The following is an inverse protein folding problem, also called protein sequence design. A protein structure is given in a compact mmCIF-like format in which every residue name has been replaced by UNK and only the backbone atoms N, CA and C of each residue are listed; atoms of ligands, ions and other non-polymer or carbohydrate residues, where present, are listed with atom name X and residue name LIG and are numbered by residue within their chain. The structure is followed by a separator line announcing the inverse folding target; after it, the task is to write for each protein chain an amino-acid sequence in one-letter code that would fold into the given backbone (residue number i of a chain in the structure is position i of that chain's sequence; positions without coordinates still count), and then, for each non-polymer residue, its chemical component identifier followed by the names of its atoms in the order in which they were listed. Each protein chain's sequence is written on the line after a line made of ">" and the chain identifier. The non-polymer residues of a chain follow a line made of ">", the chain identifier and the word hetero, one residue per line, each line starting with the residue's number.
data_IF_139733907456
#
_entry.id   IF_139733907456
#
_cell.length_a   1.000
_cell.length_b   1.000
_cell.length_c   1.000
_cell.angle_alpha   90.00
_cell.angle_beta   90.00
_cell.angle_gamma   90.00
#
_symmetry.space_group_name_H-M   'P 1'
#
loop_
_entity.id
_entity.type
_entity.pdbx_description
1 polymer ?
#
# COMPACT_ATOMS: atom_id res chain seq x y z
N UNK A 1 -4.15 -22.95 4.29
CA UNK A 1 -2.71 -22.41 5.27
C UNK A 1 -2.18 -21.76 3.66
N UNK A 2 -1.67 -20.69 3.54
CA UNK A 2 -0.64 -20.07 3.08
C UNK A 2 0.56 -20.69 2.52
N UNK A 3 1.28 -20.51 1.20
CA UNK A 3 2.35 -20.85 0.88
C UNK A 3 3.04 -19.84 0.74
N UNK A 4 4.91 -19.95 1.10
CA UNK A 4 6.15 -19.33 0.67
C UNK A 4 6.69 -20.19 0.79
N UNK A 5 8.02 -19.62 -0.12
CA UNK A 5 9.22 -19.89 -0.19
C UNK A 5 10.23 -19.31 -0.38
N UNK A 6 11.35 -19.30 -0.29
CA UNK A 6 12.67 -18.58 -0.20
C UNK A 6 13.00 -18.69 -1.81
N UNK A 7 13.69 -17.23 -2.00
CA UNK A 7 14.12 -17.00 -3.81
C UNK A 7 15.51 -16.46 -3.68
N UNK A 8 15.88 -16.34 -5.18
CA UNK A 8 17.25 -15.83 -4.93
C UNK A 8 17.01 -14.41 -5.85
N UNK A 9 17.05 -13.47 -4.88
CA UNK A 9 16.47 -11.99 -5.58
C UNK A 9 17.78 -11.36 -6.16
N UNK A 10 17.44 -10.58 -6.92
CA UNK A 10 18.02 -9.77 -8.10
C UNK A 10 17.73 -8.47 -7.60
N UNK A 11 19.11 -8.04 -6.71
CA UNK A 11 19.16 -6.86 -5.68
C UNK A 11 20.65 -5.96 -6.02
N UNK A 12 20.80 -4.86 -5.47
CA UNK A 12 21.88 -3.88 -5.98
C UNK A 12 22.65 -4.34 -4.77
N UNK A 13 23.44 -4.41 -4.98
CA UNK A 13 25.23 -4.32 -4.42
C UNK A 13 25.26 -3.70 -3.07
N UNK A 14 25.51 -3.21 -2.03
CA UNK A 14 25.23 -2.23 -0.13
C UNK A 14 25.54 -1.01 -1.04
N UNK A 15 26.62 -0.33 -1.91
CA UNK A 15 27.25 0.87 -2.35
C UNK A 15 26.28 1.64 -3.12
N UNK A 16 25.16 0.89 -3.71
CA UNK A 16 24.26 1.44 -4.68
C UNK A 16 23.04 1.39 -4.41
N UNK A 17 22.53 0.62 -3.62
CA UNK A 17 21.19 0.63 -2.89
C UNK A 17 20.55 1.45 -2.19
N UNK A 18 20.88 3.12 -1.71
CA UNK A 18 20.34 3.77 -1.51
C UNK A 18 20.18 4.79 -3.11
N UNK A 19 20.85 4.26 -4.05
CA UNK A 19 21.01 4.97 -5.25
C UNK A 19 19.50 4.26 -5.99
N UNK A 20 19.06 3.31 -5.79
CA UNK A 20 18.51 2.42 -6.54
C UNK A 20 17.09 2.46 -5.88
N UNK A 21 17.15 2.61 -4.74
CA UNK A 21 15.69 1.99 -3.83
C UNK A 21 14.73 3.47 -4.26
N UNK A 22 13.68 3.26 -4.42
CA UNK A 22 12.55 4.24 -5.08
C UNK A 22 11.93 3.73 -4.50
N UNK A 23 10.58 5.10 -4.28
CA UNK A 23 9.38 5.23 -4.12
C UNK A 23 8.64 4.23 -5.37
N UNK A 24 7.36 3.74 -4.45
CA UNK A 24 6.47 2.76 -5.09
C UNK A 24 5.59 3.57 -6.72
N UNK A 25 5.47 2.94 -7.91
CA UNK A 25 5.19 3.54 -8.81
C UNK A 25 3.86 4.68 -8.21
N UNK A 26 3.29 4.11 -8.02
CA UNK A 26 1.60 4.54 -7.36
C UNK A 26 1.80 5.62 -6.78
N UNK A 27 2.65 6.41 -6.10
CA UNK A 27 2.67 7.12 -5.33
C UNK A 27 3.02 8.37 -5.98
N UNK A 28 3.91 8.68 -6.96
CA UNK A 28 4.80 9.36 -7.91
C UNK A 28 4.04 9.88 -9.07
N UNK A 29 3.66 11.00 -9.82
CA UNK A 29 3.10 11.23 -11.40
C UNK A 29 4.65 11.11 -11.92
N UNK A 30 4.34 11.37 -13.42
CA UNK A 30 5.50 10.69 -14.19
C UNK A 30 6.28 11.78 -13.83
N UNK A 31 6.37 13.52 -13.83
CA UNK A 31 6.82 14.84 -13.52
C UNK A 31 7.62 14.60 -12.33
N UNK A 32 7.04 14.14 -11.18
CA UNK A 32 7.54 14.20 -9.78
C UNK A 32 8.40 12.96 -10.44
N UNK A 33 8.30 12.03 -10.65
CA UNK A 33 9.14 10.91 -10.84
C UNK A 33 10.54 11.37 -11.46
N UNK A 34 10.25 12.09 -12.58
CA UNK A 34 11.46 12.63 -13.62
C UNK A 34 12.52 13.38 -12.63
N UNK A 35 11.51 14.65 -11.52
CA UNK A 35 12.37 15.35 -10.97
C UNK A 35 13.11 14.65 -9.59
N UNK A 36 12.77 13.28 -9.56
CA UNK A 36 13.30 12.59 -8.25
C UNK A 36 13.74 11.92 -8.64
N UNK A 37 14.31 10.90 -9.98
CA UNK A 37 15.35 10.03 -10.44
C UNK A 37 16.55 10.39 -10.73
N UNK A 38 17.37 9.42 -9.05
CA UNK A 38 19.17 9.71 -9.83
C UNK A 38 18.78 8.40 -11.15
N UNK A 39 20.54 8.52 -11.52
CA UNK A 39 20.78 8.04 -12.31
C UNK A 39 20.79 6.48 -12.64
N UNK A 40 20.49 5.72 -10.96
CA UNK A 40 20.26 4.25 -10.61
C UNK A 40 19.24 4.20 -10.04
N UNK A 41 17.58 5.01 -9.98
CA UNK A 41 17.02 5.14 -8.83
C UNK A 41 15.54 3.68 -10.22
N UNK A 42 15.50 3.14 -9.30
CA UNK A 42 14.62 2.09 -10.20
C UNK A 42 13.26 2.99 -10.70
N UNK A 43 13.16 3.93 -10.55
CA UNK A 43 11.71 4.90 -11.21
C UNK A 43 12.13 4.32 -12.56
N UNK A 44 13.23 4.60 -13.18
CA UNK A 44 13.76 3.86 -14.27
C UNK A 44 13.22 2.91 -14.97
N UNK A 45 13.05 1.90 -14.21
CA UNK A 45 12.04 0.57 -14.30
C UNK A 45 10.80 0.47 -14.34
N UNK A 46 10.23 0.83 -13.16
CA UNK A 46 8.67 1.17 -12.90
C UNK A 46 8.01 2.28 -13.60
N UNK A 47 8.49 3.35 -13.87
CA UNK A 47 8.08 4.64 -14.81
C UNK A 47 8.97 4.99 -15.79
N UNK A 48 9.69 3.82 -16.64
CA UNK A 48 10.27 4.31 -17.86
C UNK A 48 9.72 5.35 -18.80
N UNK A 49 8.61 5.99 -18.81
CA UNK A 49 8.00 6.88 -19.66
C UNK A 49 8.97 8.07 -19.32
N UNK A 50 9.80 8.38 -17.87
CA UNK A 50 10.75 9.43 -17.66
C UNK A 50 12.03 9.97 -18.21
N UNK A 51 12.19 8.50 -19.14
CA UNK A 51 13.47 8.44 -19.41
C UNK A 51 13.32 9.33 -21.15
N UNK A 52 12.66 9.81 -21.50
CA UNK A 52 11.96 10.31 -22.49
C UNK A 52 11.71 11.87 -22.32
N UNK A 53 12.38 13.04 -23.86
CA UNK A 53 12.33 13.97 -23.33
C UNK A 53 11.84 14.90 -24.66
N UNK A 54 10.48 15.01 -24.45
CA UNK A 54 9.53 15.00 -23.61
C UNK A 54 9.10 13.82 -22.66
N UNK A 55 8.35 13.81 -21.90
CA UNK A 55 7.55 12.57 -20.91
C UNK A 55 6.62 12.21 -22.12
N UNK A 56 6.70 10.70 -22.41
CA UNK A 56 5.74 9.89 -22.95
C UNK A 56 4.56 9.14 -22.00
N UNK A 57 3.63 8.89 -22.72
CA UNK A 57 2.42 7.93 -22.14
C UNK A 57 3.30 7.06 -21.63
N UNK A 58 3.21 6.72 -20.22
CA UNK A 58 3.39 5.88 -19.17
C UNK A 58 3.17 4.45 -19.63
N UNK A 59 1.92 4.22 -20.71
CA UNK A 59 1.04 2.88 -21.28
C UNK A 59 1.19 3.03 -23.05
N UNK A 60 2.34 3.08 -22.95
CA UNK A 60 2.77 3.41 -24.72
C UNK A 60 4.07 2.20 -24.62
N UNK A 61 3.94 1.48 -26.09
CA UNK A 61 5.20 0.59 -26.11
C UNK A 61 6.17 1.10 -26.13
N UNK A 62 6.90 1.72 -26.92
CA UNK A 62 8.14 2.44 -26.16
C UNK A 62 8.39 2.35 -24.48
N UNK A 63 7.67 3.05 -23.96
CA UNK A 63 7.99 3.05 -22.38
C UNK A 63 7.82 1.75 -22.27
N UNK A 64 7.42 0.85 -22.17
CA UNK A 64 7.18 -0.56 -22.03
C UNK A 64 8.86 -1.17 -22.30
N UNK A 65 9.20 -1.39 -23.36
CA UNK A 65 10.35 -1.73 -24.31
C UNK A 65 11.29 -1.07 -23.37
N UNK A 66 11.37 0.29 -22.73
CA UNK A 66 12.46 0.83 -21.98
C UNK A 66 12.35 0.35 -20.46
N UNK A 67 11.37 -0.08 -20.15
CA UNK A 67 11.19 -0.89 -18.73
C UNK A 67 12.17 -2.24 -18.92
N UNK A 68 12.41 -2.74 -20.03
CA UNK A 68 13.34 -4.21 -19.92
C UNK A 68 14.42 -3.78 -20.66
N UNK A 69 14.68 -2.89 -21.45
CA UNK A 69 16.01 -2.39 -21.64
C UNK A 69 16.85 -1.94 -20.59
N UNK A 70 16.27 -0.98 -19.51
CA UNK A 70 16.66 -0.93 -18.55
C UNK A 70 17.08 -1.76 -17.64
N UNK A 71 15.95 -2.85 -17.16
CA UNK A 71 16.08 -4.02 -16.40
C UNK A 71 17.19 -4.98 -16.79
N UNK A 72 17.50 -5.02 -18.23
CA UNK A 72 18.42 -5.75 -18.55
C UNK A 72 19.59 -5.13 -18.44
N UNK A 73 20.11 -4.18 -19.00
CA UNK A 73 20.74 -2.92 -18.60
C UNK A 73 21.59 -2.94 -17.70
N UNK A 74 21.06 -2.91 -16.54
CA UNK A 74 20.97 -2.57 -15.24
C UNK A 74 21.87 -3.95 -14.38
N UNK A 75 21.20 -4.69 -14.69
CA UNK A 75 22.09 -6.61 -14.21
C UNK A 75 23.49 -6.59 -15.22
N UNK A 76 23.55 -6.34 -16.04
CA UNK A 76 24.95 -6.29 -17.03
C UNK A 76 26.05 -5.05 -16.98
N UNK A 77 25.56 -3.65 -16.09
CA UNK A 77 26.26 -3.21 -15.31
C UNK A 77 26.77 -3.36 -13.87
N UNK A 78 26.36 -4.49 -13.32
CA UNK A 78 26.26 -5.28 -12.07
C UNK A 78 25.75 -3.86 -10.98
N UNK A 79 24.96 -3.34 -11.34
CA UNK A 79 23.88 -1.90 -10.21
C UNK A 79 22.40 -3.34 -10.06
N UNK A 80 22.22 -3.90 -10.35
CA UNK A 80 21.51 -5.38 -9.55
C UNK A 80 22.12 -6.50 -10.23
N UNK A 81 22.24 -7.24 -9.22
CA UNK A 81 23.12 -8.49 -9.05
C UNK A 81 22.35 -9.41 -8.29
N UNK A 82 22.05 -11.12 -8.86
CA UNK A 82 21.13 -11.72 -8.56
C UNK A 82 22.00 -12.79 -7.42
N UNK A 83 21.10 -12.77 -6.73
CA UNK A 83 21.95 -13.71 -5.58
C UNK A 83 22.46 -15.44 -5.77
N UNK A 84 23.38 -16.12 -5.42
CA UNK A 84 23.97 -17.18 -5.91
C UNK A 84 22.75 -18.44 -5.20
N UNK A 85 22.12 -18.39 -4.08
CA UNK A 85 20.90 -19.01 -3.60
C UNK A 85 19.98 -18.65 -3.13
N UNK A 86 18.49 -18.99 -3.25
CA UNK A 86 17.53 -18.79 -2.37
C UNK A 86 17.60 -18.82 -1.17
N UNK A 87 16.74 -17.36 -0.79
CA UNK A 87 17.15 -16.79 0.80
C UNK A 87 15.26 -16.32 1.36
N UNK A 88 15.30 -16.26 2.05
CA UNK A 88 14.82 -15.49 2.93
C UNK A 88 15.42 -13.90 3.20
N UNK A 89 14.55 -13.00 3.42
CA UNK A 89 15.10 -11.73 3.78
C UNK A 89 13.87 -10.90 4.64
N UNK A 90 14.68 -10.19 5.92
CA UNK A 90 14.20 -9.18 6.74
C UNK A 90 14.30 -7.60 6.03
N UNK A 91 13.01 -7.43 5.83
CA UNK A 91 13.46 -5.80 5.74
C UNK A 91 12.48 -4.82 6.81
N UNK A 92 13.19 -4.40 7.09
CA UNK A 92 12.68 -3.11 8.42
C UNK A 92 12.52 -1.86 7.77
N UNK A 93 11.42 -1.12 8.90
CA UNK A 93 11.37 0.15 8.33
C UNK A 93 11.23 1.41 9.54
N UNK A 94 12.02 2.27 9.44
CA UNK A 94 11.34 3.00 11.03
C UNK A 94 11.01 4.46 10.78
N UNK A 95 9.79 4.85 10.94
CA UNK A 95 9.28 5.77 11.03
C UNK A 95 8.74 6.72 12.08
N UNK A 96 9.50 7.73 12.87
CA UNK A 96 8.79 8.87 13.84
C UNK A 96 9.37 7.89 14.92
N UNK A 97 10.26 6.90 15.05
CA UNK A 97 11.24 6.12 15.98
C UNK A 97 10.36 4.86 16.15
N UNK A 98 9.17 4.15 15.94
CA UNK A 98 8.87 2.99 15.29
C UNK A 98 9.50 2.36 14.59
N UNK A 99 9.97 1.06 14.29
CA UNK A 99 10.21 0.11 13.54
C UNK A 99 9.10 -1.42 13.23
N UNK A 100 9.16 -1.44 12.35
CA UNK A 100 8.60 -2.49 11.40
C UNK A 100 8.72 -3.52 10.88
N UNK A 101 8.87 -4.59 10.94
CA UNK A 101 9.74 -5.66 10.77
C UNK A 101 9.11 -6.97 9.37
N UNK A 102 9.43 -6.59 8.33
CA UNK A 102 8.56 -7.56 7.92
C UNK A 102 9.65 -8.48 7.08
N UNK A 103 8.99 -10.35 6.59
CA UNK A 103 9.98 -11.12 5.66
C UNK A 103 9.96 -10.81 4.47
N UNK A 104 10.38 -10.47 3.63
CA UNK A 104 10.85 -10.55 2.27
C UNK A 104 10.29 -12.13 1.74
N UNK A 105 9.61 -12.66 1.18
CA UNK A 105 9.10 -13.90 0.85
C UNK A 105 8.59 -14.45 -1.29
N UNK A 106 8.78 -15.13 -1.25
CA UNK A 106 7.59 -15.48 -2.08
C UNK A 106 5.79 -16.14 -2.07
N UNK A 107 5.10 -15.78 -2.11
CA UNK A 107 4.02 -16.41 -2.01
C UNK A 107 3.49 -17.16 -3.42
N UNK A 108 2.32 -17.93 -2.98
CA UNK A 108 2.30 -19.01 -4.26
C UNK A 108 0.99 -18.05 -4.65
N UNK A 109 0.76 -17.85 -6.21
CA UNK A 109 -0.01 -17.18 -7.24
C UNK A 109 -1.32 -17.93 -6.62
N UNK A 110 -1.71 -19.73 -6.80
CA UNK A 110 -2.83 -19.85 -5.90
C UNK A 110 -3.63 -19.55 -5.27
N UNK A 111 -2.78 -18.94 -3.62
CA UNK A 111 -3.50 -18.85 -2.50
C UNK A 111 -4.29 -17.48 -2.83
N UNK A 112 -3.55 -16.42 -3.75
CA UNK A 112 -4.92 -15.66 -4.16
C UNK A 112 -6.30 -16.14 -4.93
N UNK A 113 -5.84 -16.90 -5.75
CA UNK A 113 -7.16 -17.55 -6.42
C UNK A 113 -7.87 -18.65 -5.48
N UNK A 114 -7.32 -19.41 -4.24
CA UNK A 114 -8.15 -19.42 -3.62
C UNK A 114 -8.61 -18.94 -2.26
N UNK A 115 -8.35 -17.76 -2.28
CA UNK A 115 -8.77 -16.32 -1.31
C UNK A 115 -8.19 -17.07 0.15
N UNK A 116 -6.79 -17.38 0.32
CA UNK A 116 -5.60 -17.37 1.35
C UNK A 116 -5.03 -16.14 1.18
N UNK A 117 -4.87 -15.49 -0.08
CA UNK A 117 -4.59 -14.53 0.19
C UNK A 117 -5.74 -13.25 0.34
N UNK A 118 -6.52 -13.10 1.40
CA UNK A 118 -7.32 -11.64 1.65
C UNK A 118 -7.33 -10.51 0.87
N UNK A 119 -8.47 -10.14 0.27
CA UNK A 119 -8.39 -8.85 -0.10
C UNK A 119 -9.90 -7.82 0.31
N UNK A 120 -9.20 -6.42 0.80
CA UNK A 120 -10.77 -5.46 1.41
C UNK A 120 -10.77 -4.54 0.08
N UNK A 121 -10.19 -4.35 -0.83
CA UNK A 121 -10.63 -3.22 -1.98
C UNK A 121 -10.53 -3.85 -3.12
N UNK A 122 -11.31 -3.64 -4.27
CA UNK A 122 -11.48 -4.06 -5.27
C UNK A 122 -10.44 -3.08 -6.46
N UNK A 123 -9.79 -4.03 -7.57
CA UNK A 123 -8.77 -3.44 -8.23
C UNK A 123 -9.46 -2.98 -9.05
N UNK A 124 -9.08 -2.31 -9.84
CA UNK A 124 -9.22 -0.97 -11.22
C UNK A 124 -8.99 -1.93 -11.94
N UNK A 125 -9.70 -2.22 -13.54
CA UNK A 125 -8.64 -3.40 -14.38
C UNK A 125 -8.05 -2.64 -15.19
N UNK A 126 -8.15 -1.04 -15.82
CA UNK A 126 -6.90 -0.73 -16.54
C UNK A 126 -5.36 -0.75 -15.78
N UNK A 127 -5.52 -0.43 -14.51
CA UNK A 127 -4.39 -0.33 -13.63
C UNK A 127 -3.97 -1.95 -13.59
N UNK A 128 -4.48 -2.89 -13.37
CA UNK A 128 -3.80 -4.68 -12.97
C UNK A 128 -3.70 -4.58 -14.30
N UNK A 129 -4.26 -4.47 -15.84
CA UNK A 129 -3.95 -4.95 -16.74
C UNK A 129 -2.80 -4.47 -17.20
N UNK A 130 -2.20 -2.65 -17.16
CA UNK A 130 -0.99 -1.92 -16.89
C UNK A 130 -0.03 -2.97 -16.06
N UNK A 131 -0.24 -3.11 -14.91
CA UNK A 131 1.07 -4.04 -14.23
C UNK A 131 1.12 -4.93 -14.79
N UNK A 132 0.11 -5.93 -15.00
CA UNK A 132 0.54 -7.53 -15.66
C UNK A 132 1.04 -7.04 -16.97
N UNK A 133 1.30 -6.39 -18.01
CA UNK A 133 1.95 -6.25 -18.65
C UNK A 133 3.61 -5.95 -18.56
N UNK A 134 4.13 -5.25 -17.68
CA UNK A 134 5.12 -4.91 -17.01
C UNK A 134 5.43 -6.36 -16.31
N UNK A 135 4.79 -6.69 -15.38
CA UNK A 135 5.65 -7.75 -14.69
C UNK A 135 5.65 -9.41 -15.89
N UNK A 136 4.48 -9.53 -17.08
CA UNK A 136 4.97 -10.04 -18.24
C UNK A 136 5.99 -9.61 -19.36
N UNK A 137 6.52 -8.74 -19.76
CA UNK A 137 7.71 -8.32 -19.96
C UNK A 137 8.78 -8.11 -19.72
N UNK A 138 8.56 -7.64 -18.21
CA UNK A 138 10.36 -7.80 -17.46
C UNK A 138 10.81 -9.26 -16.91
N UNK A 139 9.56 -10.17 -16.96
CA UNK A 139 9.70 -11.37 -16.76
C UNK A 139 10.01 -11.66 -14.82
N UNK A 140 9.28 -10.34 -14.05
CA UNK A 140 9.80 -10.09 -13.07
C UNK A 140 8.55 -9.37 -12.22
N UNK A 141 8.68 -9.47 -10.65
CA UNK A 141 7.79 -8.70 -10.03
C UNK A 141 9.34 -7.84 -9.36
N UNK A 142 9.01 -6.75 -10.28
CA UNK A 142 10.20 -5.60 -9.78
C UNK A 142 9.37 -4.68 -8.40
N UNK A 143 8.35 -4.83 -7.71
CA UNK A 143 7.98 -4.79 -6.74
C UNK A 143 7.61 -5.27 -5.94
N UNK A 144 8.11 -5.07 -4.81
CA UNK A 144 7.07 -5.89 -4.01
C UNK A 144 6.01 -5.69 -3.16
N UNK A 145 4.60 -6.96 -2.88
CA UNK A 145 3.78 -6.09 -2.57
C UNK A 145 3.24 -6.25 -0.98
N UNK A 146 2.36 -5.40 0.42
CA UNK A 146 2.63 -5.75 1.13
C UNK A 146 1.29 -7.00 2.06
N UNK A 147 2.03 -7.32 2.54
CA UNK A 147 0.82 -8.24 2.97
C UNK A 147 1.20 -8.47 4.61
N UNK A 148 -0.03 -8.36 5.34
CA UNK A 148 -0.23 -8.72 6.94
C UNK A 148 -0.48 -10.64 7.06
N UNK A 149 0.07 -10.56 8.18
CA UNK A 149 -0.56 -11.93 8.71
C UNK A 149 -0.64 -12.11 10.53
N UNK A 150 -1.71 -13.12 10.72
CA UNK A 150 -1.67 -13.27 12.44
C UNK A 150 0.28 -13.01 13.44
N UNK A 151 0.00 -12.66 13.88
CA UNK A 151 1.04 -12.68 14.55
C UNK A 151 1.64 -14.29 15.06
N UNK A 152 2.86 -14.48 15.38
CA UNK A 152 3.61 -15.52 15.27
C UNK A 152 5.05 -15.23 15.84
N UNK A 153 4.77 -16.17 17.41
CA UNK A 153 6.40 -16.03 18.31
C UNK A 153 7.04 -16.45 17.83
N UNK A 154 7.37 -17.57 16.57
CA UNK A 154 8.13 -18.51 16.74
C UNK A 154 9.27 -17.86 15.30
N UNK A 155 8.20 -17.03 14.30
CA UNK A 155 8.68 -16.28 13.45
C UNK A 155 9.52 -14.87 13.86
N UNK A 156 8.40 -14.03 15.03
CA UNK A 156 9.37 -12.73 16.06
C UNK A 156 10.69 -13.38 16.16
N UNK A 157 10.40 -14.97 16.70
CA UNK A 157 12.20 -15.19 17.32
C UNK A 157 13.12 -15.25 16.04
N UNK A 158 12.68 -16.25 15.08
CA UNK A 158 13.92 -15.98 13.79
C UNK A 158 14.41 -14.34 13.70
N UNK A 159 13.06 -13.37 13.05
CA UNK A 159 13.88 -11.82 12.55
C UNK A 159 14.55 -11.65 13.72
N UNK A 160 13.90 -11.82 15.30
CA UNK A 160 14.97 -11.21 16.00
C UNK A 160 16.75 -12.04 16.26
N UNK A 161 16.94 -12.75 15.55
CA UNK A 161 18.27 -13.36 15.75
C UNK A 161 18.91 -12.79 14.80
N UNK A 162 18.15 -12.12 13.38
CA UNK A 162 18.93 -11.44 12.63
C UNK A 162 18.95 -9.62 12.96
N UNK A 163 17.75 -9.31 12.64
CA UNK A 163 18.00 -7.54 13.41
C UNK A 163 18.31 -6.76 14.72
N UNK A 164 19.54 -7.90 15.30
CA UNK A 164 20.89 -7.56 16.04
C UNK A 164 22.32 -8.17 15.51
N UNK A 165 22.23 -8.33 14.00
CA UNK A 165 23.17 -8.03 13.00
C UNK A 165 23.62 -7.03 12.47
N UNK A 166 24.68 -6.56 12.20
CA UNK A 166 24.29 -6.00 11.32
C UNK A 166 24.01 -6.30 10.07
N UNK A 167 23.39 -5.36 9.04
CA UNK A 167 22.23 -4.89 8.39
C UNK A 167 22.81 -5.05 7.14
N UNK A 168 22.67 -5.75 5.75
CA UNK A 168 23.64 -5.57 4.55
C UNK A 168 22.91 -4.29 4.16
N UNK A 169 21.78 -4.02 4.43
CA UNK A 169 21.55 -2.56 3.92
C UNK A 169 20.86 -1.37 5.14
N UNK A 170 21.46 -0.68 5.24
CA UNK A 170 20.83 0.31 6.47
C UNK A 170 21.11 1.63 5.89
N UNK A 171 19.98 2.10 5.36
CA UNK A 171 19.64 3.72 5.08
C UNK A 171 19.02 4.48 5.23
N UNK A 172 18.78 5.66 5.57
CA UNK A 172 17.62 7.31 5.75
C UNK A 172 17.44 7.42 4.06
N UNK A 173 15.91 7.54 3.85
CA UNK A 173 15.98 7.85 2.47
C UNK A 173 15.36 9.46 2.67
N UNK A 174 15.11 9.98 1.59
CA UNK A 174 14.96 11.48 1.70
C UNK A 174 13.71 12.07 2.20
N UNK A 175 12.58 11.21 2.44
CA UNK A 175 11.64 11.33 3.20
C UNK A 175 11.78 11.26 4.79
N UNK A 176 12.86 10.76 4.77
CA UNK A 176 13.16 10.64 6.55
C UNK A 176 12.84 9.79 7.01
N UNK A 177 12.64 8.34 6.28
CA UNK A 177 12.66 7.01 6.54
C UNK A 177 13.82 6.05 6.45
N UNK A 178 14.06 5.00 7.96
CA UNK A 178 14.63 4.41 8.02
C UNK A 178 14.51 3.13 7.09
N UNK A 179 15.60 2.40 6.54
CA UNK A 179 15.17 1.21 6.03
C UNK A 179 16.67 0.26 5.78
N UNK A 180 16.32 -0.71 6.51
CA UNK A 180 16.78 -1.85 7.06
C UNK A 180 16.85 -3.21 6.81
N UNK A 181 17.96 -4.00 6.02
CA UNK A 181 17.58 -4.99 5.15
C UNK A 181 18.90 -6.24 5.71
N UNK A 182 18.01 -7.46 6.25
CA UNK A 182 19.22 -8.32 6.29
C UNK A 182 19.05 -9.86 5.32
N UNK A 183 19.68 -10.75 5.07
CA UNK A 183 19.86 -12.06 4.87
C UNK A 183 19.85 -12.93 5.64
N UNK A 184 18.41 -13.84 5.06
CA UNK A 184 18.60 -15.18 5.84
C UNK A 184 18.94 -16.37 4.78
N UNK A 185 19.75 -16.53 5.31
CA UNK A 185 20.17 -17.57 4.50
C UNK A 185 20.73 -19.10 5.23
N UNK A 186 20.69 -19.49 6.42
CA UNK A 186 20.80 -20.53 6.99
C UNK A 186 19.68 -21.50 6.80
N UNK A 187 19.85 -22.60 6.60
CA UNK A 187 19.10 -23.48 5.89
C UNK A 187 17.72 -23.67 7.29
N UNK A 188 18.21 -24.14 8.37
CA UNK A 188 16.94 -24.18 8.98
C UNK A 188 16.08 -23.29 9.39
N UNK A 189 16.66 -22.31 9.50
CA UNK A 189 15.84 -20.95 9.41
C UNK A 189 15.23 -21.23 8.34
N UNK A 190 15.44 -21.14 7.34
CA UNK A 190 14.85 -20.89 5.94
C UNK A 190 13.85 -22.26 6.08
N UNK A 191 13.98 -23.43 6.59
CA UNK A 191 12.80 -24.33 6.30
C UNK A 191 11.80 -24.44 7.45
N UNK A 192 12.43 -23.51 8.42
CA UNK A 192 11.36 -23.13 9.86
C UNK A 192 10.31 -22.45 9.61
N UNK A 193 10.97 -21.24 8.83
CA UNK A 193 9.92 -20.26 8.34
C UNK A 193 8.70 -20.71 7.12
N UNK A 194 9.64 -21.25 6.31
CA UNK A 194 8.38 -22.33 5.74
C UNK A 194 7.33 -23.10 6.37
N UNK A 195 7.91 -23.57 7.47
CA UNK A 195 7.09 -24.73 8.23
C UNK A 195 5.71 -24.06 8.52
N UNK A 196 6.48 -22.92 9.75
CA UNK A 196 5.45 -21.80 10.58
C UNK A 196 4.45 -21.46 9.02
N UNK A 197 4.77 -20.96 8.20
CA UNK A 197 3.42 -20.51 7.04
C UNK A 197 2.92 -20.90 6.85
N UNK A 198 3.19 -22.60 6.64
CA UNK A 198 2.25 -23.66 6.02
C UNK A 198 1.26 -24.00 7.17
N UNK A 199 1.48 -23.46 8.51
CA UNK A 199 0.22 -23.45 9.35
C UNK A 199 -0.76 -21.91 9.57
N UNK A 200 -0.06 -20.90 8.88
CA UNK A 200 -0.74 -19.46 8.58
C UNK A 200 -2.27 -19.72 7.99
N UNK A 201 -3.24 -19.51 8.04
CA UNK A 201 -4.39 -19.14 7.61
C UNK A 201 -4.63 -18.56 6.08
N UNK A 202 -3.97 -17.89 6.58
CA UNK A 202 -4.44 -16.30 5.26
C UNK A 202 -3.01 -15.60 5.83
N UNK A 203 -3.14 -14.55 4.30
CA UNK A 203 -2.40 -13.54 4.43
C UNK A 203 -3.56 -12.29 4.19
N UNK A 204 -3.36 -11.11 4.64
CA UNK A 204 -4.03 -9.91 4.08
C UNK A 204 -3.75 -8.81 3.21
N UNK A 205 -3.66 -8.41 2.20
CA UNK A 205 -3.10 -7.61 1.81
C UNK A 205 -3.05 -6.23 1.95
N UNK A 206 -2.29 -5.34 2.34
CA UNK A 206 -1.90 -4.39 3.04
C UNK A 206 -2.33 -3.23 1.94
N UNK A 207 -0.71 -3.28 0.87
CA UNK A 207 -0.83 -2.63 0.11
C UNK A 207 -0.45 -3.37 -1.14
N UNK A 208 -0.64 -2.96 -2.39
CA UNK A 208 -0.58 -3.37 -3.72
C UNK A 208 -1.87 -4.52 -3.97
N UNK A 209 -2.74 -3.97 -3.95
CA UNK A 209 -3.89 -4.83 -4.49
C UNK A 209 -4.02 -5.19 -6.09
N UNK A 210 -3.51 -4.16 -6.83
CA UNK A 210 -3.01 -4.33 -8.39
C UNK A 210 -2.32 -5.20 -8.65
N UNK A 211 -0.85 -5.13 -7.95
CA UNK A 211 0.10 -5.89 -8.09
C UNK A 211 -0.31 -7.11 -7.78
N UNK A 212 -0.64 -7.27 -6.79
CA UNK A 212 -1.14 -8.81 -6.63
C UNK A 212 -1.88 -9.48 -7.40
N UNK A 213 -2.58 -8.73 -7.50
CA UNK A 213 -3.84 -9.35 -8.93
C UNK A 213 -2.84 -10.15 -9.88
N UNK A 214 -2.59 -8.97 -10.55
CA UNK A 214 -1.32 -8.89 -12.05
C UNK A 214 -0.34 -10.11 -11.35
N UNK A 215 0.34 -10.11 -10.47
CA UNK A 215 0.97 -11.64 -10.41
C UNK A 215 0.56 -12.77 -10.60
N UNK A 216 -0.86 -12.95 -10.23
CA UNK A 216 -1.21 -13.99 -9.76
C UNK A 216 -2.20 -14.48 -11.29
N UNK A 217 -2.69 -13.17 -12.28
CA UNK A 217 -2.90 -13.42 -13.50
C UNK A 217 -1.61 -14.09 -14.55
N UNK A 218 -0.89 -13.23 -14.49
CA UNK A 218 0.32 -13.76 -15.27
C UNK A 218 0.72 -15.11 -14.58
N UNK A 219 1.17 -15.04 -13.63
CA UNK A 219 1.24 -16.95 -13.38
C UNK A 219 0.45 -17.85 -13.57
N UNK A 220 -0.88 -17.78 -13.69
CA UNK A 220 -1.83 -18.30 -14.65
C UNK A 220 -1.47 -18.44 -16.20
N UNK A 221 -1.31 -17.24 -16.54
CA UNK A 221 -0.86 -17.55 -18.35
C UNK A 221 -0.18 -17.99 -18.48
N UNK A 222 1.34 -17.90 -17.86
CA UNK A 222 2.66 -18.75 -17.66
C UNK A 222 2.74 -20.38 -17.88
N UNK A 223 2.10 -20.67 -16.76
CA UNK A 223 0.77 -21.72 -16.58
C UNK A 223 0.30 -22.42 -17.92
N UNK A 224 -0.61 -21.43 -18.20
CA UNK A 224 -1.64 -22.57 -19.36
C UNK A 224 -0.75 -22.27 -20.43
N UNK A 225 -0.02 -21.30 -20.65
CA UNK A 225 1.13 -21.54 -21.95
C UNK A 225 2.25 -22.44 -21.68
N UNK A 226 2.34 -23.17 -20.64
CA UNK A 226 3.36 -24.34 -20.82
C UNK A 226 2.79 -25.76 -20.82
N UNK A 227 2.92 -26.26 -21.77
CA UNK A 227 2.56 -27.48 -21.57
C UNK A 227 3.74 -28.34 -20.65
N UNK A 228 4.71 -28.12 -20.21
CA UNK A 228 5.75 -28.80 -19.73
C UNK A 228 5.75 -28.57 -18.04
N UNK A 229 4.60 -27.78 -17.39
CA UNK A 229 4.21 -27.37 -15.66
C UNK A 229 4.72 -28.19 -15.16
N UNK A 230 5.09 -28.25 -14.24
CA UNK A 230 5.42 -28.79 -13.21
C UNK A 230 5.20 -28.85 -11.50
N UNK A 231 4.79 -27.01 -11.74
CA UNK A 231 4.03 -26.68 -10.80
C UNK A 231 5.91 -25.93 -9.60
N UNK A 232 6.61 -26.42 -10.21
CA UNK A 232 8.17 -25.87 -9.61
C UNK A 232 8.72 -24.69 -10.28
N UNK A 233 8.26 -23.95 -11.01
CA UNK A 233 8.53 -23.13 -11.81
C UNK A 233 8.20 -21.62 -11.46
N UNK A 234 9.39 -20.45 -11.40
CA UNK A 234 9.10 -19.00 -10.45
C UNK A 234 7.95 -18.35 -10.84
N UNK A 235 7.35 -18.39 -11.55
CA UNK A 235 5.94 -17.67 -11.82
C UNK A 235 4.60 -17.98 -11.47
N UNK A 236 5.23 -18.99 -10.68
CA UNK A 236 3.73 -19.51 -9.56
C UNK A 236 4.01 -18.83 -8.65
N UNK A 237 5.05 -18.21 -8.44
CA UNK A 237 5.00 -17.78 -7.09
C UNK A 237 5.63 -16.22 -7.15
N UNK A 238 5.29 -15.02 -6.43
CA UNK A 238 5.42 -13.60 -6.13
C UNK A 238 6.05 -13.12 -5.28
N UNK A 239 6.63 -11.80 -5.40
CA UNK A 239 7.36 -11.14 -4.02
C UNK A 239 6.53 -10.48 -2.92
N UNK A 240 6.23 -10.74 -1.79
CA UNK A 240 5.75 -9.83 -0.70
C UNK A 240 7.00 -9.36 0.20
N UNK A 241 6.42 -8.69 0.80
CA UNK A 241 6.63 -8.45 2.49
C UNK A 241 5.79 -8.49 3.15
N UNK A 242 5.62 -9.60 4.08
CA UNK A 242 4.33 -9.44 4.87
C UNK A 242 5.27 -9.64 6.19
N UNK A 243 4.28 -8.54 6.85
CA UNK A 243 4.59 -8.51 8.23
C UNK A 243 3.64 -9.12 9.53
N UNK A 244 3.32 -9.32 10.87
CA UNK A 244 2.54 -9.40 11.93
C UNK A 244 2.33 -8.34 11.83
N UNK A 245 0.85 -8.22 12.34
CA UNK A 245 -0.31 -7.73 12.36
C UNK A 245 -0.03 -6.50 13.11
N UNK A 246 0.75 -6.65 14.55
CA UNK A 246 0.92 -6.17 15.43
C UNK A 246 1.93 -5.01 14.60
N UNK A 247 2.35 -5.36 14.18
CA UNK A 247 4.02 -4.62 13.38
C UNK A 247 2.81 -3.22 12.29
N UNK A 248 1.96 -3.42 12.24
CA UNK A 248 1.33 -2.53 11.03
C UNK A 248 0.06 -1.52 11.79
N UNK A 249 0.12 -0.14 11.13
CA UNK A 249 -0.39 0.65 11.82
C UNK A 249 -0.95 1.24 10.50
N UNK A 250 -2.33 1.44 10.47
CA UNK A 250 -3.34 2.30 9.30
C UNK A 250 -3.45 3.56 10.25
N UNK A 251 -3.06 4.39 9.05
CA UNK A 251 -2.87 6.07 9.61
C UNK A 251 -4.32 6.51 8.77
N UNK A 252 -4.83 7.69 9.62
CA UNK A 252 -6.29 8.08 8.57
C UNK A 252 -5.96 8.83 6.86
N UNK A 253 -7.16 8.50 6.24
CA UNK A 253 -7.21 8.97 4.75
C UNK A 253 -8.78 9.71 5.07
N UNK A 254 -8.40 11.04 4.80
CA UNK A 254 -8.42 12.14 5.06
C UNK A 254 -9.99 12.27 3.59
N UNK A 255 -10.72 13.10 3.63
CA UNK A 255 -12.17 13.63 3.04
C UNK A 255 -11.75 15.38 2.49
N UNK A 256 -11.54 15.86 1.73
CA UNK A 256 -11.89 17.46 1.12
C UNK A 256 -13.27 18.04 0.21
N UNK A 257 -13.65 18.53 0.53
CA UNK A 257 -15.48 18.46 -1.10
C UNK A 257 -14.87 20.26 -1.08
N UNK A 258 -14.88 20.16 -2.64
CA UNK A 258 -14.82 21.93 -3.66
C UNK A 258 -15.81 22.75 -2.97
N UNK A 259 -17.42 22.02 -2.69
CA UNK A 259 -18.14 23.13 -2.64
C UNK A 259 -19.38 22.74 -1.29
N UNK A 260 -20.10 23.63 -0.68
CA UNK A 260 -21.04 22.83 0.08
C UNK A 260 -22.78 22.45 -0.47
N UNK A 261 -22.88 22.01 -2.12
CA UNK A 261 -23.84 21.77 -2.54
C UNK A 261 -24.69 22.96 -2.13
N UNK A 262 -24.92 24.15 -2.66
CA UNK A 262 -25.38 25.45 -2.37
C UNK A 262 -26.31 25.84 -1.06
N UNK A 263 -25.38 24.56 0.22
CA UNK A 263 -25.82 24.99 1.46
C UNK A 263 -24.68 26.50 1.98
N UNK A 264 -25.11 26.98 2.79
CA UNK A 264 -24.53 27.96 3.92
C UNK A 264 -23.43 27.40 4.69
N UNK A 265 -22.52 27.57 5.32
CA UNK A 265 -21.70 26.97 6.55
C UNK A 265 -22.68 26.56 7.37
N UNK A 266 -23.67 27.56 8.03
CA UNK A 266 -24.34 27.69 9.27
C UNK A 266 -25.65 26.38 8.28
N UNK A 267 -26.00 26.48 7.31
CA UNK A 267 -26.84 25.62 7.02
C UNK A 267 -26.19 23.91 7.52
N UNK A 268 -24.85 23.78 6.61
CA UNK A 268 -24.55 22.30 6.50
C UNK A 268 -24.27 22.04 7.64
N UNK A 269 -23.73 23.05 8.79
CA UNK A 269 -23.53 22.65 10.21
C UNK A 269 -24.67 22.15 10.76
N UNK A 270 -25.89 22.75 10.68
CA UNK A 270 -27.22 22.60 11.25
C UNK A 270 -27.66 21.18 10.35
N UNK A 271 -27.24 20.82 9.29
CA UNK A 271 -27.69 19.88 8.88
C UNK A 271 -27.15 18.41 9.60
N UNK A 272 -25.61 18.61 9.08
CA UNK A 272 -24.82 17.79 9.99
C UNK A 272 -25.49 17.10 11.64
N UNK A 273 -25.90 18.04 12.50
CA UNK A 273 -26.61 18.36 13.69
C UNK A 273 -27.75 17.59 13.38
N UNK A 274 -28.26 16.94 12.73
CA UNK A 274 -29.71 16.12 12.31
C UNK A 274 -29.21 14.93 12.80
N UNK A 275 -27.91 14.25 12.61
CA UNK A 275 -26.97 12.77 12.52
C UNK A 275 -26.33 12.69 13.81
N UNK A 276 -25.38 13.83 13.72
CA UNK A 276 -23.90 14.01 14.71
C UNK A 276 -24.26 14.83 16.27
N UNK A 277 -23.68 14.77 17.06
CA UNK A 277 -23.25 15.60 18.13
C UNK A 277 -22.50 16.48 17.31
N UNK A 278 -22.42 17.71 17.04
CA UNK A 278 -21.91 18.77 16.57
C UNK A 278 -21.38 19.86 17.93
N UNK A 279 -19.96 20.01 17.46
CA UNK A 279 -19.27 21.21 18.84
C UNK A 279 -18.08 21.51 17.97
N UNK A 280 -18.41 23.02 18.59
CA UNK A 280 -17.30 24.38 18.16
C UNK A 280 -15.94 23.88 18.30
N UNK A 281 -14.73 23.43 18.02
CA UNK A 281 -13.69 23.52 18.85
C UNK A 281 -12.70 24.61 18.51
N UNK A 282 -12.89 25.74 17.83
CA UNK A 282 -11.86 27.02 17.63
C UNK A 282 -11.02 26.63 15.77
N UNK A 283 -10.32 27.51 16.14
CA UNK A 283 -8.95 27.79 15.28
C UNK A 283 -8.24 26.48 15.37
N UNK A 284 -7.50 26.12 16.85
CA UNK A 284 -6.69 24.88 16.82
C UNK A 284 -7.17 23.79 15.85
N UNK A 285 -6.04 22.73 15.57
CA UNK A 285 -6.15 21.26 14.95
C UNK A 285 -7.06 20.49 16.02
N UNK A 286 -8.23 20.29 16.34
CA UNK A 286 -8.52 18.82 16.56
C UNK A 286 -8.95 17.73 15.69
N UNK A 287 -8.43 16.51 16.60
CA UNK A 287 -7.94 15.37 16.06
C UNK A 287 -9.10 14.28 16.43
N UNK A 288 -9.70 13.64 16.28
CA UNK A 288 -10.41 12.45 16.39
C UNK A 288 -9.73 11.62 17.26
N UNK A 289 -10.45 10.99 18.24
CA UNK A 289 -9.72 10.31 18.66
C UNK A 289 -10.06 8.98 19.55
N UNK A 290 -11.05 8.67 19.30
CA UNK A 290 -11.91 7.07 19.00
C UNK A 290 -13.18 7.04 17.81
N UNK A 291 -13.22 6.13 17.65
CA UNK A 291 -14.48 5.36 16.31
C UNK A 291 -15.37 5.88 16.55
N UNK A 292 -16.30 6.77 15.64
CA UNK A 292 -17.47 7.36 15.37
C UNK A 292 -17.26 8.73 15.82
N UNK A 293 -16.15 9.22 15.86
CA UNK A 293 -15.91 10.43 15.80
C UNK A 293 -14.53 11.26 14.46
N UNK A 294 -15.39 12.46 14.36
CA UNK A 294 -15.13 12.68 13.21
C UNK A 294 -14.63 14.60 13.37
N UNK A 295 -13.47 14.83 12.65
CA UNK A 295 -13.41 16.23 12.47
C UNK A 295 -13.57 17.11 11.49
N UNK A 296 -14.38 18.09 11.47
CA UNK A 296 -14.46 18.79 9.92
C UNK A 296 -13.67 20.53 10.46
N UNK A 297 -13.42 20.87 9.06
CA UNK A 297 -12.74 22.23 8.85
C UNK A 297 -13.83 22.85 8.08
N UNK A 298 -14.21 23.56 8.52
CA UNK A 298 -14.87 25.22 7.90
C UNK A 298 -14.98 26.61 7.91
N UNK A 299 -14.57 27.35 7.29
CA UNK A 299 -14.56 28.66 6.86
C UNK A 299 -13.50 29.02 8.47
N UNK A 300 -12.18 28.80 8.60
CA UNK A 300 -11.32 28.94 9.34
C UNK A 300 -11.41 28.12 11.09
N UNK A 301 -12.61 27.33 11.18
CA UNK A 301 -12.95 26.60 12.12
C UNK A 301 -12.75 25.19 12.34
N UNK A 302 -12.50 24.30 13.32
CA UNK A 302 -12.46 23.23 13.57
C UNK A 302 -13.73 22.83 14.36
N UNK A 303 -14.62 21.75 14.07
CA UNK A 303 -15.68 21.24 14.49
C UNK A 303 -15.62 19.76 14.66
N UNK A 304 -15.92 18.48 15.80
CA UNK A 304 -16.03 17.78 16.57
C UNK A 304 -17.38 17.73 16.08
N UNK A 305 -17.75 15.98 15.39
CA UNK A 305 -18.69 15.57 15.20
C UNK A 305 -18.81 13.76 15.57
N UNK A 306 -19.67 13.47 16.72
CA UNK A 306 -19.86 12.63 17.05
C UNK A 306 -20.99 11.94 16.54
N UNK A 307 -21.23 10.53 15.63
CA UNK A 307 -22.06 9.82 15.66
C UNK A 307 -23.11 10.01 16.11
N UNK A 308 -24.56 10.26 16.19
CA UNK A 308 -25.63 9.38 17.08
C UNK A 308 -25.65 8.15 17.15
N UNK A 309 -26.03 7.85 17.93
CA UNK A 309 -26.62 6.16 18.55
C UNK A 309 -27.36 5.76 17.53
N UNK A 310 -27.91 4.32 16.88
CA UNK A 310 -28.81 4.16 15.91
C UNK A 310 -28.92 5.01 14.60
N UNK A 311 -27.66 5.73 14.02
CA UNK A 311 -27.15 6.35 13.13
C UNK A 311 -26.37 4.97 11.91
N UNK A 312 -25.80 4.30 12.81
CA UNK A 312 -25.18 3.13 12.31
C UNK A 312 -25.25 1.92 12.77
N UNK A 313 -25.04 1.10 12.18
CA UNK A 313 -25.15 -0.67 12.53
C UNK A 313 -23.82 -1.31 13.11
N UNK A 314 -23.77 -1.38 14.26
CA UNK A 314 -22.85 -2.18 15.00
C UNK A 314 -22.53 -3.47 14.29
N UNK A 315 -23.87 -4.38 13.68
CA UNK A 315 -23.30 -5.39 13.31
C UNK A 315 -23.22 -5.47 11.93
N UNK A 316 -23.31 -4.40 11.11
CA UNK A 316 -22.72 -4.46 9.69
C UNK A 316 -21.34 -4.21 9.92
N UNK A 317 -20.44 -5.04 9.07
CA UNK A 317 -18.82 -4.89 9.28
C UNK A 317 -18.51 -3.98 8.52
N UNK A 318 -19.31 -2.95 7.01
CA UNK A 318 -19.21 -2.29 6.19
C UNK A 318 -20.11 -1.33 6.80
N UNK A 319 -20.99 -0.96 7.52
CA UNK A 319 -22.33 0.34 8.06
C UNK A 319 -21.32 0.59 9.28
N UNK A 320 -20.62 -0.27 10.29
CA UNK A 320 -20.24 0.86 11.08
C UNK A 320 -18.95 1.39 11.00
N UNK A 321 -17.83 1.32 9.89
CA UNK A 321 -17.25 2.15 9.57
C UNK A 321 -17.49 3.74 9.52
N UNK A 322 -16.06 4.47 10.09
CA UNK A 322 -16.43 5.65 9.74
C UNK A 322 -16.78 6.39 8.28
N UNK A 323 -15.48 5.85 7.48
CA UNK A 323 -15.63 6.02 6.08
C UNK A 323 -17.28 5.99 5.03
N UNK A 324 -17.89 5.01 6.72
CA UNK A 324 -18.92 4.40 5.82
C UNK A 324 -20.08 5.78 6.21
N UNK A 325 -19.77 5.55 7.43
CA UNK A 325 -21.01 6.69 8.11
C UNK A 325 -21.31 7.96 7.59
N UNK A 326 -19.60 8.77 7.39
CA UNK A 326 -19.39 9.64 7.10
C UNK A 326 -20.20 9.98 5.42
N UNK A 327 -19.88 9.15 4.60
CA UNK A 327 -20.30 8.69 3.02
C UNK A 327 -21.85 8.75 3.23
N UNK A 328 -22.47 8.38 3.54
CA UNK A 328 -23.90 7.81 3.75
C UNK A 328 -24.21 8.98 4.29
N UNK A 329 -24.03 9.55 5.49
CA UNK A 329 -24.60 10.73 6.33
C UNK A 329 -24.21 12.09 5.99
N UNK A 330 -23.43 12.34 5.53
CA UNK A 330 -22.80 13.47 5.05
C UNK A 330 -22.59 14.06 3.40
N UNK A 331 -22.05 12.71 2.89
CA UNK A 331 -20.95 12.84 1.93
C UNK A 331 -22.48 12.95 0.76
N UNK A 332 -23.29 11.62 0.95
CA UNK A 332 -24.23 11.33 -0.28
C UNK A 332 -25.62 12.68 0.18
N UNK A 333 -25.78 12.11 1.23
CA UNK A 333 -27.16 12.60 2.17
C UNK A 333 -27.16 13.92 1.66
N UNK A 334 -26.42 14.87 2.82
CA UNK A 334 -26.11 16.32 2.84
C UNK A 334 -25.29 16.82 1.36
N UNK A 335 -24.47 16.48 0.60
CA UNK A 335 -23.53 17.17 0.10
C UNK A 335 -23.58 16.51 -1.64
N UNK A 336 -24.43 15.85 -1.54
CA UNK A 336 -25.59 14.72 -2.82
C UNK A 336 -24.15 14.42 -3.74
N UNK A 337 -22.77 13.77 -2.93
CA UNK A 337 -21.66 12.93 -3.44
C UNK A 337 -22.30 11.33 -3.33
N UNK A 338 -22.50 11.07 -4.43
CA UNK A 338 -22.98 9.10 -4.15
C UNK A 338 -21.85 8.18 -5.04
N UNK A 339 -21.08 8.06 -5.76
CA UNK A 339 -19.83 7.60 -6.01
C UNK A 339 -18.18 8.73 -5.43
N UNK A 340 -17.38 8.08 -4.69
CA UNK A 340 -16.25 8.61 -3.89
C UNK A 340 -15.32 8.30 -5.24
N UNK A 341 -15.73 7.62 -5.70
CA UNK A 341 -14.59 7.27 -7.05
C UNK A 341 -14.62 8.32 -8.60
N UNK A 342 -15.56 8.53 -8.71
CA UNK A 342 -16.27 9.34 -10.38
C UNK A 342 -16.71 11.11 -9.68
N UNK A 343 -17.06 10.83 -8.64
CA UNK A 343 -17.21 12.50 -8.07
C UNK A 343 -15.98 13.58 -8.33
N UNK A 344 -15.38 14.56 -9.19
CA UNK A 344 -14.69 15.45 -9.15
C UNK A 344 -14.68 16.47 -7.73
N UNK A 345 -16.16 16.50 -7.38
CA UNK A 345 -15.95 17.74 -6.33
C UNK A 345 -15.63 16.97 -4.98
N UNK A 346 -14.93 15.91 -5.15
CA UNK A 346 -14.25 15.08 -3.69
C UNK A 346 -12.86 15.07 -4.18
N UNK A 347 -12.02 15.00 -3.07
CA UNK A 347 -10.75 14.37 -2.96
C UNK A 347 -10.24 14.07 -1.64
N UNK A 348 -9.04 13.33 -1.73
CA UNK A 348 -8.65 12.64 -0.73
C UNK A 348 -7.13 13.33 -0.02
N UNK A 349 -7.12 13.41 1.30
CA UNK A 349 -5.78 13.54 2.02
C UNK A 349 -5.42 12.27 2.92
N UNK A 350 -4.13 11.37 2.51
CA UNK A 350 -3.97 10.62 3.52
C UNK A 350 -3.24 11.49 4.60
N UNK A 351 -3.43 10.46 5.58
CA UNK A 351 -2.60 11.32 7.49
C UNK A 351 -1.06 11.71 7.42
N UNK A 352 -0.09 11.04 6.41
CA UNK A 352 1.08 11.24 6.13
C UNK A 352 1.30 13.03 6.28
N UNK A 353 -0.07 13.33 5.29
CA UNK A 353 -0.15 15.00 5.09
C UNK A 353 -0.17 16.08 6.17
N UNK A 354 -0.58 15.39 7.49
CA UNK A 354 -1.75 15.67 8.65
C UNK A 354 -2.47 16.15 8.49
N UNK A 355 -3.61 16.79 9.50
CA UNK A 355 -4.31 17.29 9.41
C UNK A 355 -4.06 19.38 9.18
N UNK A 356 -2.67 19.88 9.30
CA UNK A 356 -2.68 20.83 8.42
C UNK A 356 -3.12 21.00 7.10
N UNK A 357 -2.62 20.18 6.61
CA UNK A 357 -3.00 19.90 5.00
C UNK A 357 -4.77 20.57 4.90
N UNK A 358 -5.86 19.70 5.66
CA UNK A 358 -7.11 20.26 5.54
C UNK A 358 -7.18 21.35 5.70
N UNK A 359 -6.89 22.06 6.59
CA UNK A 359 -6.93 23.68 7.03
C UNK A 359 -6.37 24.22 5.52
N UNK A 360 -5.25 24.22 4.98
CA UNK A 360 -4.61 24.94 4.00
C UNK A 360 -5.39 24.84 2.63
N UNK A 361 -6.11 24.03 2.82
CA UNK A 361 -6.26 23.30 0.97
C UNK A 361 -8.25 23.86 1.14
N UNK A 362 -8.66 24.48 2.25
CA UNK A 362 -10.09 24.75 2.49
C UNK A 362 -9.37 26.79 2.81
N UNK A 363 -8.61 27.51 3.45
CA UNK A 363 -8.35 28.40 3.47
C UNK A 363 -7.46 28.88 2.26
N UNK A 364 -7.05 28.27 1.45
CA UNK A 364 -6.67 28.65 0.46
C UNK A 364 -8.13 28.55 -0.99
N UNK A 365 -9.48 28.67 -0.39
CA UNK A 365 -9.91 28.17 -1.37
C UNK A 365 -10.23 27.48 -2.85
N UNK A 366 -9.36 26.09 -2.40
CA UNK A 366 -9.15 25.36 -3.53
C UNK A 366 -9.86 24.02 -2.71
N UNK A 367 -10.61 23.78 -1.38
CA UNK A 367 -11.84 23.30 -1.13
C UNK A 367 -12.56 24.33 -0.33
N UNK A 368 -14.15 23.26 -0.13
CA UNK A 368 -14.77 24.11 0.84
C UNK A 368 -14.87 24.22 2.10
N UNK A 369 -14.37 22.38 2.25
CA UNK A 369 -15.12 21.68 3.74
C UNK A 369 -14.17 20.26 3.51
N UNK A 370 -13.21 20.04 4.71
CA UNK A 370 -12.30 19.08 4.86
C UNK A 370 -13.31 18.41 5.87
N UNK A 371 -12.82 17.03 6.20
CA UNK A 371 -12.99 15.85 7.28
C UNK A 371 -12.30 14.92 7.55
N UNK A 372 -11.57 15.10 9.05
CA UNK A 372 -10.85 14.44 9.39
C UNK A 372 -11.56 13.02 9.85
N UNK A 373 -11.15 11.45 9.93
CA UNK A 373 -11.47 10.63 10.44
C UNK A 373 -10.37 9.96 11.19
N UNK A 374 -10.83 8.62 12.14
CA UNK A 374 -10.17 7.97 12.75
C UNK A 374 -9.59 6.85 11.76
N UNK A 375 -8.72 6.52 12.06
CA UNK A 375 -8.29 5.18 11.56
C UNK A 375 -8.90 3.95 11.67
N UNK A 376 -8.97 3.66 10.70
CA UNK A 376 -9.64 1.86 10.54
C UNK A 376 -9.01 1.44 11.41
N UNK A 377 -8.91 0.62 12.09
CA UNK A 377 -7.63 -0.76 12.99
C UNK A 377 -7.41 -2.01 12.17
N UNK A 378 -6.34 -2.61 12.17
CA UNK A 378 -5.87 -3.77 11.58
C UNK A 378 -7.28 -4.60 11.94
N UNK A 379 -7.60 -4.75 13.28
CA UNK A 379 -9.23 -6.05 13.46
C UNK A 379 -10.25 -5.84 12.50
N UNK A 380 -10.44 -4.19 12.33
CA UNK A 380 -11.36 -3.92 11.38
C UNK A 380 -11.24 -4.73 9.79
N UNK A 381 -10.02 -4.82 9.03
CA UNK A 381 -9.43 -4.82 8.22
C UNK A 381 -9.53 -6.56 7.72
N UNK A 382 -9.17 -7.35 8.70
CA UNK A 382 -9.04 -8.46 8.95
C UNK A 382 -10.21 -9.02 8.89
N UNK A 383 -11.33 -8.48 9.91
CA UNK A 383 -12.98 -8.66 9.92
C UNK A 383 -13.78 -9.00 8.74
N UNK A 384 -13.45 -7.76 7.90
CA UNK A 384 -14.22 -7.44 6.56
C UNK A 384 -13.62 -8.55 5.44
N UNK A 385 -12.06 -8.62 5.48
CA UNK A 385 -11.40 -9.56 4.49
C UNK A 385 -12.10 -11.20 4.78
N UNK A 386 -11.86 -10.97 5.85
CA UNK A 386 -12.78 -12.69 6.45
C UNK A 386 -14.13 -12.84 5.79
N UNK A 387 -14.82 -11.68 6.12
CA UNK A 387 -16.25 -11.76 5.37
C UNK A 387 -16.50 -12.15 4.21
N UNK A 388 -15.44 -11.58 2.97
CA UNK A 388 -15.36 -11.42 2.19
C UNK A 388 -15.94 -10.12 1.34
N UNK A 389 -15.80 -9.79 2.61
CA UNK A 389 -16.80 -7.88 2.23
C UNK A 389 -15.58 -7.44 1.23
N UNK A 390 -15.92 -5.87 0.66
CA UNK A 390 -15.04 -4.67 0.47
C UNK A 390 -14.98 -3.39 1.02
N UNK A 391 -14.20 -3.43 1.59
CA UNK A 391 -14.38 -1.59 1.96
C UNK A 391 -14.59 -0.75 0.85
N UNK A 392 -15.02 0.27 1.44
CA UNK A 392 -15.06 1.76 0.45
C UNK A 392 -14.03 2.20 0.21
N UNK A 393 -13.56 2.75 -1.35
CA UNK A 393 -12.36 3.41 -1.99
C UNK A 393 -11.86 4.04 -0.89
N UNK A 394 -10.60 4.24 -0.76
CA UNK A 394 -10.00 5.01 0.27
C UNK A 394 -10.06 4.88 1.34
N UNK A 395 -10.42 3.57 1.93
CA UNK A 395 -10.22 3.23 3.56
C UNK A 395 -8.75 3.11 4.50
N UNK A 396 -8.18 2.53 3.49
CA UNK A 396 -7.20 2.04 4.60
C UNK A 396 -5.66 3.04 3.83
N UNK A 397 -4.92 3.21 4.81
CA UNK A 397 -3.59 4.03 4.57
C UNK A 397 -2.26 3.23 5.06
N UNK A 398 -1.57 2.15 4.73
CA UNK A 398 -0.19 2.08 5.24
C UNK A 398 1.05 2.76 5.32
N UNK A 399 1.49 3.35 6.20
CA UNK A 399 3.09 3.72 6.49
C UNK A 399 4.05 3.29 7.11
N UNK A 400 5.29 3.33 6.87
CA UNK A 400 5.49 3.60 5.74
C UNK A 400 5.44 3.03 4.52
N UNK A 401 5.08 3.41 3.26
CA UNK A 401 5.59 2.81 2.24
C UNK A 401 6.47 1.95 1.37
N UNK A 402 6.82 0.90 1.46
CA UNK A 402 7.70 -0.01 0.88
C UNK A 402 8.32 0.60 -0.35
N UNK A 403 9.84 0.19 0.26
CA UNK A 403 10.42 0.79 -1.21
C UNK A 403 11.05 -0.37 -1.82
N UNK A 404 10.35 -0.05 -3.02
CA UNK A 404 11.04 -0.71 -4.59
C UNK A 404 12.53 -0.57 -4.72
N UNK A 405 13.46 -2.08 -5.24
CA UNK A 405 14.43 -2.11 -5.44
C UNK A 405 15.61 -3.20 -4.45
N UNK A 406 14.92 -2.93 -3.69
CA UNK A 406 15.14 -3.79 -2.69
C UNK A 406 15.73 -4.99 -2.60
N UNK A 407 14.86 -5.33 -3.34
CA UNK A 407 14.76 -7.04 -3.99
C UNK A 407 14.11 -7.11 -5.11
N UNK A 408 14.09 -8.14 -6.03
CA UNK A 408 12.98 -8.40 -7.31
C UNK A 408 13.32 -9.74 -7.36
N UNK A 409 12.16 -10.50 -7.96
CA UNK A 409 11.99 -11.67 -8.02
C UNK A 409 11.64 -11.86 -9.31
N UNK A 410 12.65 -12.91 -10.05
CA UNK A 410 12.82 -13.44 -11.58
C UNK A 410 11.66 -14.10 -11.67
N UNK A 411 11.09 -14.34 -13.18
CA UNK A 411 9.87 -15.35 -12.79
C UNK A 411 10.35 -16.83 -13.78
N UNK A 412 11.80 -16.43 -14.04
CA UNK A 412 12.49 -17.84 -15.29
C UNK A 412 13.58 -17.51 -14.67
#
# INVERSE_FOLDING_TARGET
>A
MVKVRPFAAVRPPKQYVEEVAARPYDVLNSVEAKAEAGEKSLLHITKPEIDFDPIIDEHSQPAYDKAVENFKQWQEKGWLVQDEKPCYYVYAQTMDGRTQYGLVVCAHTDDYAEGKIKKHELTRKDKEDDRMIHVRIQDANIEPVFFSYPDNDEINAIVNKYNVEEPEYDFVAADGFGHHFWVIDDQNDIDRITEIFAGIPAFYVADGHHRTAAAARVGAEKREGNPEHTGQEEYNWFMTVAFPESHLKIIDYNRVVKDLNGLTAEQLVAAIGEDFEVKEEGAEIYTPSKLHEFSMYLEGKWYSLVAKEGRYDDNDPIGVLDVTILSNLVLDKILGIKDLRTDKRIDFVGGIRGLGELSRRVDSGEMAVAFALYPVSMKQLVDIADSGNIMPPKTTWFEPKLRSGLAIHKLS
#
